data_IF_006300941636
#
_entry.id   IF_006300941636
#
_cell.length_a   1.000
_cell.length_b   1.000
_cell.length_c   1.000
_cell.angle_alpha   90.00
_cell.angle_beta   90.00
_cell.angle_gamma   90.00
#
_symmetry.space_group_name_H-M   'P 1'
#
loop_
_entity.id
_entity.type
_entity.pdbx_description
1 polymer ?
#
# COMPACT_ATOMS: atom_id res chain seq x y z
N UNK A 1 0.83 -14.28 29.47
CA UNK A 1 0.20 -13.05 28.03
C UNK A 1 1.37 -13.00 27.37
N UNK A 2 1.05 -12.91 25.83
CA UNK A 2 2.20 -13.55 24.96
C UNK A 2 2.71 -12.47 24.40
N UNK A 3 3.54 -11.90 23.78
CA UNK A 3 3.99 -10.42 23.42
C UNK A 3 4.16 -10.92 21.88
N UNK A 4 3.27 -11.79 21.23
CA UNK A 4 3.90 -12.50 19.93
C UNK A 4 3.14 -11.72 18.73
N UNK A 5 2.25 -11.11 18.91
CA UNK A 5 1.28 -10.90 17.48
C UNK A 5 1.93 -9.26 17.00
N UNK A 6 3.06 -8.75 17.73
CA UNK A 6 3.78 -7.70 17.28
C UNK A 6 4.53 -7.92 15.76
N UNK A 7 5.37 -9.09 15.64
CA UNK A 7 6.24 -9.52 14.97
C UNK A 7 5.43 -10.38 13.51
N UNK A 8 4.36 -10.66 13.79
CA UNK A 8 3.65 -10.77 12.36
C UNK A 8 3.50 -9.83 11.44
N UNK A 9 3.01 -8.87 12.05
CA UNK A 9 2.85 -7.80 10.94
C UNK A 9 4.52 -7.11 10.21
N UNK A 10 5.11 -7.52 10.83
CA UNK A 10 6.45 -6.97 9.78
C UNK A 10 6.87 -7.90 8.26
N UNK A 11 6.36 -8.72 8.21
CA UNK A 11 6.79 -9.72 7.00
C UNK A 11 5.91 -9.83 5.91
N UNK A 12 5.16 -9.06 5.72
CA UNK A 12 4.49 -8.90 4.23
C UNK A 12 5.42 -8.52 3.32
N UNK A 13 5.44 -9.26 2.34
CA UNK A 13 6.84 -8.41 1.04
C UNK A 13 6.24 -7.26 0.61
N UNK A 14 7.11 -6.29 0.72
CA UNK A 14 6.71 -5.18 0.06
C UNK A 14 7.25 -5.60 -1.69
N UNK A 15 5.95 -4.89 -2.38
CA UNK A 15 6.56 -5.14 -3.94
C UNK A 15 6.98 -3.68 -3.99
N UNK A 16 8.21 -3.28 -4.71
CA UNK A 16 8.13 -2.28 -5.44
C UNK A 16 7.07 -1.69 -6.39
N UNK A 17 6.59 -0.23 -6.13
CA UNK A 17 5.55 0.36 -7.51
C UNK A 17 6.28 1.65 -7.59
N UNK A 18 5.90 2.52 -8.47
CA UNK A 18 6.28 3.80 -8.84
C UNK A 18 5.12 4.50 -9.71
N UNK A 19 3.66 4.26 -9.28
CA UNK A 19 2.50 4.97 -9.31
C UNK A 19 1.65 6.23 -8.91
N UNK A 20 1.23 6.99 -9.18
CA UNK A 20 0.54 8.13 -9.01
C UNK A 20 -0.60 7.85 -8.19
N UNK A 21 -0.79 8.38 -7.43
CA UNK A 21 -2.47 8.29 -6.31
C UNK A 21 -2.29 9.76 -5.74
N UNK A 22 -4.15 9.76 -5.34
CA UNK A 22 -4.40 11.41 -4.89
C UNK A 22 -4.51 10.14 -3.40
N UNK A 23 -4.44 11.11 -2.35
CA UNK A 23 -4.68 11.24 -0.79
C UNK A 23 -5.78 11.79 -0.64
N UNK A 24 -6.62 11.33 0.13
CA UNK A 24 -8.38 12.81 0.61
C UNK A 24 -7.67 12.76 1.95
N UNK A 25 -7.29 13.68 2.46
CA UNK A 25 -7.22 13.74 4.14
C UNK A 25 -9.37 14.36 4.64
N UNK A 26 -8.99 14.19 5.64
CA UNK A 26 -9.63 14.00 6.60
C UNK A 26 -11.28 15.19 6.17
N UNK A 27 -10.28 16.69 6.30
CA UNK A 27 -10.61 17.46 5.89
C UNK A 27 -11.01 17.87 4.40
N UNK A 28 -11.23 16.96 3.72
CA UNK A 28 -11.57 17.00 1.93
C UNK A 28 -10.51 17.46 1.80
N UNK A 29 -9.29 17.56 2.21
CA UNK A 29 -8.31 17.89 1.35
C UNK A 29 -7.48 16.89 0.48
N UNK A 30 -7.58 16.93 -1.05
CA UNK A 30 -6.88 15.90 -1.82
C UNK A 30 -5.32 16.55 -2.49
N UNK A 31 -4.26 15.31 -2.04
CA UNK A 31 -2.98 15.44 -1.81
C UNK A 31 -2.54 14.41 -3.13
N UNK A 32 -1.86 14.87 -4.03
CA UNK A 32 -1.12 13.77 -4.90
C UNK A 32 0.52 13.24 -4.28
N UNK A 33 0.34 12.16 -4.09
CA UNK A 33 0.98 11.21 -3.78
C UNK A 33 1.66 10.15 -4.76
N UNK A 34 2.80 10.11 -4.33
CA UNK A 34 3.15 8.42 -5.27
C UNK A 34 3.68 7.58 -4.02
N UNK A 35 3.06 6.11 -5.20
CA UNK A 35 2.88 4.75 -4.05
C UNK A 35 4.40 4.28 -4.55
N UNK A 36 5.37 4.16 -3.28
CA UNK A 36 6.87 3.41 -3.70
C UNK A 36 6.73 1.92 -3.49
N UNK A 37 5.77 1.04 -2.71
CA UNK A 37 6.06 0.16 -2.56
C UNK A 37 4.42 -0.40 -2.16
N UNK A 38 4.05 -1.46 -2.12
CA UNK A 38 2.66 -2.60 -1.90
C UNK A 38 2.79 -3.39 -1.21
N UNK A 39 1.63 -3.63 -0.26
CA UNK A 39 1.91 -5.20 0.53
C UNK A 39 0.62 -4.89 0.32
N UNK A 40 0.57 -6.81 0.88
CA UNK A 40 -1.15 -7.15 1.46
C UNK A 40 -1.63 -6.67 2.11
N UNK A 41 -0.94 -5.92 3.20
CA UNK A 41 -1.50 -5.07 4.41
C UNK A 41 -1.26 -3.30 4.08
N UNK A 42 -1.22 -2.87 3.14
CA UNK A 42 -1.04 -1.07 2.79
C UNK A 42 0.45 -0.78 1.81
N UNK A 43 0.60 0.36 1.62
CA UNK A 43 0.93 1.10 0.99
C UNK A 43 1.89 1.66 1.59
N UNK A 44 3.28 2.13 0.84
CA UNK A 44 4.45 2.85 1.35
C UNK A 44 4.59 3.87 0.47
N UNK A 45 4.06 5.07 1.01
CA UNK A 45 4.01 6.30 0.10
C UNK A 45 4.87 7.38 -0.16
N UNK A 46 5.33 8.55 -1.02
CA UNK A 46 5.70 9.46 -0.74
C UNK A 46 4.69 10.71 -0.72
N UNK A 47 5.31 11.88 -0.22
CA UNK A 47 4.12 12.62 -0.23
C UNK A 47 5.09 14.50 -0.20
N UNK A 48 4.06 15.04 -0.56
CA UNK A 48 4.27 16.80 -0.25
C UNK A 48 4.12 17.33 0.78
N UNK A 49 3.57 16.34 1.76
CA UNK A 49 2.75 16.83 3.41
C UNK A 49 2.72 16.01 4.16
N UNK A 50 3.02 16.34 5.41
CA UNK A 50 3.15 15.50 6.33
C UNK A 50 1.64 15.20 7.05
N UNK A 51 1.29 13.47 6.90
CA UNK A 51 0.63 12.83 7.22
C UNK A 51 0.50 12.43 8.51
N UNK A 52 -0.08 12.86 10.21
CA UNK A 52 0.47 12.61 11.26
C UNK A 52 -0.28 10.63 11.27
N UNK A 53 0.86 10.22 12.16
CA UNK A 53 0.37 8.89 12.80
C UNK A 53 -0.94 8.31 13.30
N UNK A 54 -1.74 8.05 13.26
CA UNK A 54 -3.42 7.77 12.81
C UNK A 54 -4.20 8.41 12.43
N UNK A 55 -3.96 8.80 11.49
CA UNK A 55 -4.87 10.12 10.83
C UNK A 55 -5.41 8.75 9.83
N UNK A 56 -6.85 8.60 9.77
CA UNK A 56 -7.62 7.94 8.56
C UNK A 56 -7.54 8.42 7.53
N UNK A 57 -7.47 8.17 6.19
CA UNK A 57 -7.46 8.45 4.88
C UNK A 57 -8.16 7.79 4.03
N UNK A 58 -8.35 8.41 2.74
CA UNK A 58 -9.34 7.95 1.54
C UNK A 58 -7.79 7.86 0.58
N UNK A 59 -7.17 6.77 0.00
CA UNK A 59 -6.44 7.09 -1.30
C UNK A 59 -7.33 6.14 -2.46
N UNK A 60 -6.85 7.15 -3.29
CA UNK A 60 -7.45 6.74 -4.72
C UNK A 60 -6.37 6.77 -5.91
N UNK A 61 -6.54 5.15 -5.98
CA UNK A 61 -5.14 4.81 -7.25
C UNK A 61 -6.31 4.62 -8.47
N UNK A 62 -5.58 5.39 -9.71
CA UNK A 62 -5.87 4.97 -11.15
C UNK A 62 -5.49 4.21 -11.67
N UNK A 63 -6.08 2.92 -11.98
CA UNK A 63 -6.19 1.76 -12.69
C UNK A 63 -6.79 1.78 -14.39
N UNK A 64 -6.34 0.79 -15.29
CA UNK A 64 -7.01 0.76 -16.28
C UNK A 64 -8.29 0.41 -16.42
N UNK A 65 -9.20 0.14 -15.49
CA UNK A 65 -10.54 -0.43 -15.10
C UNK A 65 -11.12 0.84 -14.39
N UNK A 66 -10.71 1.96 -14.14
CA UNK A 66 -11.54 2.74 -12.97
C UNK A 66 -10.15 3.26 -11.87
N UNK A 67 -10.70 4.13 -11.48
CA UNK A 67 -10.79 4.65 -10.32
C UNK A 67 -10.70 3.72 -8.57
N UNK A 68 -9.80 2.97 -8.21
CA UNK A 68 -9.68 1.81 -7.20
C UNK A 68 -9.69 3.03 -5.67
N UNK A 69 -10.26 2.90 -4.49
CA UNK A 69 -10.38 3.74 -3.40
C UNK A 69 -10.17 2.72 -2.35
N UNK A 70 -9.41 3.05 -1.77
CA UNK A 70 -8.49 2.26 -0.25
C UNK A 70 -8.66 3.42 0.76
N UNK A 71 -9.49 2.71 1.73
CA UNK A 71 -9.55 3.34 3.41
C UNK A 71 -8.07 2.78 4.12
N UNK A 72 -7.47 3.91 4.53
CA UNK A 72 -6.03 3.79 5.11
C UNK A 72 -5.97 4.20 6.00
N UNK A 73 -5.20 3.48 7.50
CA UNK A 73 -4.08 4.56 8.40
C UNK A 73 -3.55 4.40 8.00
N UNK A 74 -2.60 6.05 8.35
CA UNK A 74 -1.70 6.31 8.49
C UNK A 74 -0.67 5.82 9.54
N UNK A 75 0.19 4.62 9.57
CA UNK A 75 0.86 3.95 10.38
C UNK A 75 2.38 4.46 10.88
N UNK A 76 2.59 5.43 10.07
CA UNK A 76 4.14 6.29 10.35
C UNK A 76 4.06 7.56 9.53
N UNK A 77 4.95 8.39 9.63
CA UNK A 77 5.26 9.34 9.01
C UNK A 77 6.81 10.06 9.32
N UNK A 78 7.72 10.20 8.46
CA UNK A 78 8.97 10.29 8.08
C UNK A 78 9.12 11.50 7.77
N UNK A 79 10.11 12.21 7.68
CA UNK A 79 10.66 13.00 6.72
C UNK A 79 11.94 12.50 6.00
N UNK A 80 12.17 13.15 4.54
CA UNK A 80 13.22 12.03 4.15
C UNK A 80 13.77 13.50 4.09
N UNK A 81 13.96 14.80 3.07
CA UNK A 81 14.48 16.16 2.83
C UNK A 81 13.88 17.16 2.42
N UNK A 82 13.95 18.31 2.87
CA UNK A 82 13.03 18.96 2.65
C UNK A 82 11.19 18.63 3.11
N UNK A 83 10.50 19.24 2.15
CA UNK A 83 9.29 19.33 2.29
C UNK A 83 8.91 17.37 1.72
N UNK A 84 9.61 16.76 1.62
CA UNK A 84 8.88 15.29 1.59
C UNK A 84 8.99 14.00 2.21
N UNK A 85 7.75 13.73 2.58
CA UNK A 85 7.84 12.86 3.21
C UNK A 85 7.44 11.44 3.02
N UNK A 86 8.03 10.30 3.93
CA UNK A 86 8.01 9.24 3.58
C UNK A 86 6.50 8.49 4.46
N UNK A 87 5.55 8.08 3.86
CA UNK A 87 4.38 7.81 4.96
C UNK A 87 3.96 6.10 4.62
N UNK A 88 3.94 5.40 5.81
CA UNK A 88 3.15 4.27 5.71
C UNK A 88 1.68 4.03 5.68
N UNK A 89 1.15 3.70 4.90
CA UNK A 89 -0.10 3.32 5.13
C UNK A 89 -0.73 1.68 5.09
N UNK A 90 -1.80 1.92 6.27
CA UNK A 90 -2.31 0.60 6.52
C UNK A 90 -3.59 0.33 5.90
N UNK A 91 -4.21 -0.56 5.26
CA UNK A 91 -5.51 -0.96 4.34
C UNK A 91 -6.26 -1.21 5.77
N UNK A 92 -7.71 -0.54 5.94
CA UNK A 92 -8.55 -1.24 7.13
C UNK A 92 -8.87 -2.33 6.72
N UNK A 93 -9.64 -3.41 7.01
CA UNK A 93 -9.41 -4.32 7.29
C UNK A 93 -11.29 -4.35 6.24
N UNK A 94 -11.72 -4.00 6.05
CA UNK A 94 -13.04 -4.18 4.74
C UNK A 94 -12.38 -4.00 3.14
N UNK A 95 -11.10 -3.67 2.91
CA UNK A 95 -11.01 -3.11 1.86
C UNK A 95 -9.50 -4.40 1.46
N UNK A 96 -8.89 -4.90 2.46
CA UNK A 96 -7.87 -6.30 2.57
C UNK A 96 -8.11 -7.27 1.84
N UNK A 97 -9.55 -7.86 1.10
CA UNK A 97 -10.01 -8.80 0.09
C UNK A 97 -9.35 -8.16 -1.21
N UNK A 98 -9.00 -7.02 -1.56
CA UNK A 98 -9.28 -6.56 -2.62
C UNK A 98 -7.70 -6.72 -2.96
N UNK A 99 -6.88 -6.27 -1.98
CA UNK A 99 -5.11 -6.57 -2.22
C UNK A 99 -4.73 -7.76 -2.40
N UNK A 100 -5.63 -8.88 -2.13
CA UNK A 100 -4.91 -10.16 -2.71
C UNK A 100 -4.88 -10.21 -4.09
N UNK A 101 -5.35 -10.08 -5.01
CA UNK A 101 -5.51 -10.02 -6.48
C UNK A 101 -3.95 -9.15 -6.91
N UNK A 102 -3.49 -8.50 -6.30
CA UNK A 102 -2.98 -7.16 -7.16
C UNK A 102 -1.37 -7.77 -6.68
N UNK A 103 -1.20 -8.09 -5.58
CA UNK A 103 0.09 -8.87 -4.87
C UNK A 103 0.17 -10.68 -5.70
N UNK A 104 1.39 -10.31 -7.12
CA UNK A 104 1.68 -12.38 -7.12
C UNK A 104 2.15 -13.24 -5.88
N UNK A 105 1.30 -14.06 -5.71
CA UNK A 105 1.42 -15.32 -4.55
C UNK A 105 2.54 -15.37 -4.59
N UNK A 106 3.18 -15.31 -4.30
CA UNK A 106 5.39 -15.86 -4.16
C UNK A 106 5.14 -17.63 -4.37
N UNK A 107 3.91 -18.05 -3.79
CA UNK A 107 3.79 -19.43 -3.84
C UNK A 107 3.35 -20.20 -4.54
N UNK A 108 2.82 -19.22 -5.56
CA UNK A 108 2.28 -19.64 -7.08
C UNK A 108 3.51 -20.57 -7.96
N UNK A 109 3.50 -22.16 -8.06
CA UNK A 109 4.70 -21.77 -8.97
C UNK A 109 4.48 -21.84 -10.60
N UNK A 110 5.52 -21.60 -10.70
CA UNK A 110 5.74 -21.01 -11.95
C UNK A 110 5.27 -22.20 -12.99
N UNK A 111 4.39 -21.84 -14.33
CA UNK A 111 3.88 -22.89 -14.99
C UNK A 111 4.86 -23.41 -15.80
N UNK A 112 5.30 -24.70 -15.35
CA UNK A 112 6.34 -25.52 -16.12
C UNK A 112 6.45 -25.23 -17.59
N UNK A 113 7.76 -24.89 -17.97
CA UNK A 113 7.49 -24.81 -19.36
C UNK A 113 6.86 -26.19 -19.96
N UNK A 114 5.59 -25.70 -21.06
CA UNK A 114 4.72 -27.28 -21.52
C UNK A 114 5.67 -28.02 -22.16
N UNK A 115 6.20 -28.71 -22.18
CA UNK A 115 6.84 -29.80 -22.90
C UNK A 115 6.04 -29.95 -24.19
N UNK A 116 6.43 -29.01 -25.40
CA UNK A 116 5.99 -29.71 -26.69
C UNK A 116 6.40 -30.96 -27.13
N UNK A 117 5.24 -31.85 -26.79
CA UNK A 117 5.32 -33.24 -27.15
C UNK A 117 5.28 -32.97 -28.81
N UNK A 118 6.52 -33.69 -29.33
CA UNK A 118 6.79 -33.61 -31.15
C UNK A 118 6.62 -34.87 -31.07
#
# INVERSE_FOLDING_TARGET
>A
METEDLLGLRRSRRLPENQAAIVVLPDDQRVSVWIRDISLMGFGILSPLAIPRGTNISMEVSEEVGIVEYRCESVFCQQLTGDRFEIGLQVMDADREFLQFVTPNPLSPLPSPGSRSS
#
